data_IF_986397797106
#
_entry.id   IF_986397797106
#
_cell.length_a   1.000
_cell.length_b   1.000
_cell.length_c   1.000
_cell.angle_alpha   90.00
_cell.angle_beta   90.00
_cell.angle_gamma   90.00
#
_symmetry.space_group_name_H-M   'P 1'
#
loop_
_entity.id
_entity.type
_entity.pdbx_description
1 polymer ?
#
# COMPACT_ATOMS: atom_id res chain seq x y z
N UNK A 1 -3.33 -17.91 27.64
CA UNK A 1 -2.76 -16.73 27.82
C UNK A 1 -4.21 -15.67 27.98
N UNK A 2 -4.56 -14.83 29.21
CA UNK A 2 -4.87 -13.55 28.51
C UNK A 2 -3.76 -12.43 29.00
N UNK A 3 -3.59 -11.91 27.87
CA UNK A 3 -2.71 -10.77 27.54
C UNK A 3 -3.26 -9.80 28.59
N UNK A 4 -2.06 -9.22 29.19
CA UNK A 4 -2.04 -8.34 30.81
C UNK A 4 -2.83 -7.15 30.41
N UNK A 5 -2.95 -6.66 31.62
CA UNK A 5 -3.98 -5.35 31.41
C UNK A 5 -3.15 -4.24 30.16
N UNK A 6 -3.81 -3.60 29.72
CA UNK A 6 -2.94 -2.34 28.84
C UNK A 6 -2.47 -1.36 29.81
N UNK A 7 -1.20 -1.11 29.89
CA UNK A 7 -0.56 -0.23 30.58
C UNK A 7 -1.21 1.33 29.90
N UNK A 8 -1.20 2.10 30.69
CA UNK A 8 -1.35 3.96 30.61
C UNK A 8 -0.74 4.05 29.17
N UNK A 9 -0.99 4.80 28.07
CA UNK A 9 -0.32 5.27 27.17
C UNK A 9 0.17 6.80 27.79
N UNK A 10 1.70 5.92 27.20
CA UNK A 10 2.78 6.93 27.28
C UNK A 10 3.17 8.30 26.44
N UNK A 11 3.10 8.87 26.97
CA UNK A 11 3.11 10.55 26.28
C UNK A 11 3.91 10.44 24.97
N UNK A 12 4.98 9.93 24.43
CA UNK A 12 5.99 9.11 23.58
C UNK A 12 4.85 8.41 22.56
N UNK A 13 3.84 7.85 23.00
CA UNK A 13 3.02 7.34 22.05
C UNK A 13 1.84 7.77 21.20
N UNK A 14 1.58 8.66 21.77
CA UNK A 14 0.67 10.06 21.59
C UNK A 14 1.36 10.76 20.57
N UNK A 15 2.53 11.09 20.35
CA UNK A 15 3.43 12.19 19.98
C UNK A 15 3.72 11.15 18.23
N UNK A 16 4.30 10.18 18.60
CA UNK A 16 4.39 9.36 17.27
C UNK A 16 3.17 8.76 16.57
N UNK A 17 1.93 8.96 16.87
CA UNK A 17 0.65 8.79 15.98
C UNK A 17 0.18 10.37 15.86
N UNK A 18 0.29 11.36 16.30
CA UNK A 18 0.43 12.21 15.50
C UNK A 18 1.45 12.82 14.85
N UNK A 19 3.07 12.47 14.66
CA UNK A 19 4.16 12.87 13.52
C UNK A 19 3.74 12.19 12.39
N UNK A 20 2.81 10.70 12.89
CA UNK A 20 2.81 9.93 11.63
C UNK A 20 1.69 10.09 10.89
N UNK A 21 0.67 10.75 11.68
CA UNK A 21 -0.72 11.29 10.94
C UNK A 21 -0.36 12.72 10.12
N UNK A 22 0.61 13.78 11.14
CA UNK A 22 1.01 15.22 10.33
C UNK A 22 2.19 14.89 9.03
N UNK A 23 2.74 13.72 8.88
CA UNK A 23 3.80 13.02 8.02
C UNK A 23 2.89 12.51 6.58
N UNK A 24 2.12 11.98 7.44
CA UNK A 24 0.91 11.47 6.09
C UNK A 24 -0.07 12.80 5.49
N UNK A 25 -0.61 13.76 6.30
CA UNK A 25 -1.13 14.65 5.65
C UNK A 25 -0.04 15.52 4.87
N UNK A 26 1.23 15.93 5.37
CA UNK A 26 2.11 16.69 4.56
C UNK A 26 2.27 16.01 3.28
N UNK A 27 2.95 14.29 3.30
CA UNK A 27 3.42 13.94 1.93
C UNK A 27 1.68 13.98 0.86
N UNK A 28 0.91 13.94 1.44
CA UNK A 28 -0.48 13.70 0.57
C UNK A 28 -0.51 15.41 -0.01
N UNK A 29 -0.50 16.61 0.99
CA UNK A 29 -0.34 17.96 0.60
C UNK A 29 0.80 18.03 -0.72
N UNK A 30 1.57 17.57 -0.37
CA UNK A 30 2.93 18.14 -1.19
C UNK A 30 2.99 17.41 -2.78
N UNK A 31 2.12 16.21 -2.90
CA UNK A 31 1.88 15.05 -4.34
C UNK A 31 3.26 15.32 -5.17
N UNK A 32 2.84 14.59 -5.71
CA UNK A 32 4.21 14.40 -7.12
C UNK A 32 5.23 13.66 -6.92
N UNK A 33 6.30 13.84 -7.22
CA UNK A 33 7.85 13.19 -6.73
C UNK A 33 7.88 12.92 -5.18
N UNK A 34 7.06 14.44 -4.22
CA UNK A 34 7.38 13.82 -2.79
C UNK A 34 6.52 12.63 -2.15
N UNK A 35 6.07 12.86 -2.88
CA UNK A 35 4.42 11.54 -2.65
C UNK A 35 4.93 10.04 -3.44
N UNK A 36 5.35 10.03 -4.06
CA UNK A 36 5.73 8.97 -4.85
C UNK A 36 7.29 8.29 -4.07
N UNK A 37 7.80 9.48 -3.62
CA UNK A 37 9.34 8.91 -2.77
C UNK A 37 8.95 8.06 -1.66
N UNK A 38 8.29 9.16 -0.37
CA UNK A 38 7.34 8.71 0.71
C UNK A 38 6.65 7.32 0.39
N UNK A 39 6.30 7.01 -0.41
CA UNK A 39 5.45 5.41 -0.92
C UNK A 39 6.12 4.46 -1.18
N UNK A 40 7.52 4.62 -1.77
CA UNK A 40 8.06 4.40 -1.99
C UNK A 40 9.11 3.75 -1.14
N UNK A 41 9.27 4.56 0.27
CA UNK A 41 10.30 4.29 1.28
C UNK A 41 9.57 3.26 2.20
N UNK A 42 8.15 3.19 2.01
CA UNK A 42 6.89 2.74 2.97
C UNK A 42 6.92 1.14 2.14
N UNK A 43 6.75 0.94 0.77
CA UNK A 43 6.53 0.08 0.03
C UNK A 43 8.04 -0.53 0.15
N UNK A 44 8.90 0.22 0.47
CA UNK A 44 10.49 -1.08 0.33
C UNK A 44 10.66 -1.57 1.76
N UNK A 45 10.50 -0.89 2.74
CA UNK A 45 10.58 -1.18 4.19
C UNK A 45 9.43 -2.39 4.28
N UNK A 46 8.09 -2.09 4.03
CA UNK A 46 7.07 -3.31 4.13
C UNK A 46 7.76 -4.35 2.88
N UNK A 47 8.26 -4.12 1.87
CA UNK A 47 9.03 -5.71 1.27
C UNK A 47 10.26 -6.22 1.98
N UNK A 48 11.04 -5.75 2.77
CA UNK A 48 11.89 -6.19 3.67
C UNK A 48 11.52 -6.33 4.54
N UNK A 49 9.84 -6.64 5.16
CA UNK A 49 9.75 -7.48 6.37
C UNK A 49 8.84 -8.82 5.79
N UNK A 50 8.51 -8.67 4.36
CA UNK A 50 7.88 -9.59 3.66
C UNK A 50 8.68 -10.66 3.34
N UNK A 51 9.86 -10.03 2.63
CA UNK A 51 10.51 -11.21 2.52
C UNK A 51 11.59 -11.53 3.59
N UNK A 52 11.39 -11.29 4.89
CA UNK A 52 11.81 -11.64 6.15
C UNK A 52 11.08 -12.61 6.60
N UNK A 53 9.93 -12.81 6.44
CA UNK A 53 8.95 -13.76 6.87
C UNK A 53 9.04 -14.78 5.85
N UNK A 54 9.00 -14.42 4.57
CA UNK A 54 8.72 -15.54 3.63
C UNK A 54 10.56 -16.32 3.78
N UNK A 55 11.50 -15.67 3.97
CA UNK A 55 13.07 -16.24 4.28
C UNK A 55 13.06 -17.27 5.78
N UNK A 56 12.30 -16.93 6.85
CA UNK A 56 12.16 -17.15 7.94
C UNK A 56 11.04 -18.65 8.06
N UNK A 57 10.60 -19.02 7.02
CA UNK A 57 9.35 -19.96 6.11
C UNK A 57 10.10 -20.78 5.73
N UNK A 58 11.71 -20.52 5.26
CA UNK A 58 12.81 -21.24 4.53
C UNK A 58 12.56 -21.04 2.79
N UNK A 59 11.28 -19.95 2.32
CA UNK A 59 11.70 -19.46 1.10
C UNK A 59 12.70 -19.05 0.46
N UNK A 60 12.87 -19.13 -0.54
CA UNK A 60 13.95 -18.01 -0.94
C UNK A 60 13.67 -17.13 -1.86
N UNK A 61 12.83 -16.26 -1.78
CA UNK A 61 12.41 -14.87 -2.79
C UNK A 61 13.43 -14.61 -3.40
N UNK A 62 13.08 -13.74 -4.99
CA UNK A 62 14.14 -12.93 -5.63
C UNK A 62 13.63 -11.50 -4.95
N UNK A 63 14.79 -11.65 -3.66
CA UNK A 63 14.29 -10.34 -2.70
C UNK A 63 14.90 -9.14 -3.49
N UNK A 64 16.28 -9.10 -3.53
CA UNK A 64 16.73 -8.13 -4.32
C UNK A 64 16.14 -7.41 -5.62
N UNK A 65 15.87 -8.38 -6.48
CA UNK A 65 14.85 -7.91 -7.98
C UNK A 65 14.35 -7.49 -7.82
N UNK A 66 13.06 -8.33 -6.82
CA UNK A 66 11.77 -7.69 -6.54
C UNK A 66 11.71 -6.22 -5.91
N UNK A 67 12.56 -5.91 -5.63
CA UNK A 67 13.10 -4.53 -4.99
C UNK A 67 13.20 -3.52 -5.48
N UNK A 68 14.15 -3.63 -6.20
CA UNK A 68 14.42 -2.98 -7.62
C UNK A 68 13.43 -2.37 -8.01
N UNK A 69 13.03 -3.85 -9.04
CA UNK A 69 11.71 -3.87 -10.22
C UNK A 69 10.18 -2.98 -9.53
N UNK A 70 9.99 -3.36 -7.97
CA UNK A 70 8.68 -2.85 -7.44
C UNK A 70 9.20 -0.99 -7.38
N UNK A 71 10.57 -0.82 -6.98
CA UNK A 71 11.18 1.15 -7.16
C UNK A 71 10.99 1.31 -8.64
N UNK A 72 11.37 0.77 -9.91
CA UNK A 72 10.93 1.42 -10.97
C UNK A 72 9.89 1.14 -11.34
N UNK A 73 8.45 0.73 -10.72
CA UNK A 73 7.45 0.09 -11.11
C UNK A 73 6.91 1.58 -10.52
N UNK A 74 6.98 1.78 -9.23
CA UNK A 74 6.44 3.53 -8.54
C UNK A 74 7.07 4.41 -9.60
N UNK A 75 8.21 4.63 -9.99
CA UNK A 75 8.87 5.63 -10.42
C UNK A 75 8.22 5.77 -12.02
N UNK A 76 7.98 4.36 -13.08
CA UNK A 76 7.79 4.67 -14.02
C UNK A 76 5.93 4.69 -13.84
N UNK A 77 5.24 4.80 -12.94
CA UNK A 77 4.15 5.10 -12.70
C UNK A 77 3.67 6.76 -12.18
N UNK A 78 4.94 7.12 -11.77
CA UNK A 78 4.68 8.28 -11.16
C UNK A 78 4.84 9.34 -12.84
N UNK A 79 6.21 9.01 -13.22
CA UNK A 79 6.54 9.66 -14.71
C UNK A 79 5.30 9.77 -15.75
N UNK A 80 4.47 8.28 -15.56
CA UNK A 80 3.32 8.61 -16.83
C UNK A 80 2.39 9.01 -16.34
N UNK A 81 1.92 9.46 -14.99
CA UNK A 81 0.69 10.04 -14.39
C UNK A 81 0.64 11.44 -13.92
N UNK A 82 2.20 11.62 -13.20
CA UNK A 82 2.01 12.98 -12.92
C UNK A 82 3.41 13.29 -13.03
N UNK A 83 4.20 13.26 -14.09
CA UNK A 83 5.29 13.80 -14.33
C UNK A 83 5.51 14.48 -15.88
N UNK A 84 6.45 15.00 -16.28
CA UNK A 84 6.55 15.17 -17.45
C UNK A 84 6.56 15.08 -18.81
N UNK A 85 6.18 13.46 -18.94
CA UNK A 85 5.44 12.75 -19.34
C UNK A 85 3.85 12.58 -19.80
N UNK A 86 3.31 13.39 -19.36
CA UNK A 86 1.55 13.26 -19.20
C UNK A 86 1.53 13.77 -20.56
N UNK A 87 0.55 12.86 -20.98
CA UNK A 87 -0.04 12.86 -22.51
C UNK A 87 1.51 12.62 -23.75
N UNK A 88 2.63 11.82 -22.86
CA UNK A 88 3.42 11.45 -23.90
C UNK A 88 2.74 9.63 -23.82
N UNK A 89 1.84 9.44 -24.93
CA UNK A 89 1.18 8.04 -25.47
C UNK A 89 2.16 6.79 -25.42
N UNK A 90 3.11 6.92 -25.56
CA UNK A 90 3.95 5.74 -25.05
C UNK A 90 4.24 5.45 -23.19
N UNK A 91 4.16 6.98 -22.58
CA UNK A 91 4.39 6.54 -21.30
C UNK A 91 3.67 5.92 -20.19
N UNK A 92 1.78 6.19 -20.45
CA UNK A 92 0.95 5.22 -20.26
C UNK A 92 1.14 3.64 -20.54
N UNK A 93 1.89 3.08 -21.87
CA UNK A 93 2.10 1.91 -22.04
C UNK A 93 2.94 1.71 -21.49
N UNK A 94 4.19 2.14 -21.36
CA UNK A 94 5.34 1.22 -20.68
C UNK A 94 5.45 1.51 -19.56
N UNK A 95 4.37 1.98 -18.33
CA UNK A 95 4.05 1.80 -17.46
C UNK A 95 3.30 0.33 -17.28
N UNK A 96 2.43 0.37 -18.02
CA UNK A 96 1.78 -0.56 -18.00
C UNK A 96 2.26 -2.14 -18.37
N UNK A 97 3.56 -1.97 -19.22
CA UNK A 97 4.37 -2.99 -19.26
C UNK A 97 5.33 -2.90 -18.30
N UNK A 98 5.36 -2.44 -17.46
CA UNK A 98 6.70 -2.49 -16.42
C UNK A 98 6.30 -3.58 -15.64
N UNK A 99 4.77 -3.96 -14.79
CA UNK A 99 4.24 -4.89 -14.60
C UNK A 99 4.68 -6.56 -15.37
N UNK A 100 4.28 -6.84 -16.23
CA UNK A 100 4.58 -8.11 -16.97
C UNK A 100 5.58 -8.40 -17.24
N UNK A 101 6.80 -7.34 -17.44
CA UNK A 101 8.39 -7.56 -17.69
C UNK A 101 8.89 -7.91 -16.58
N UNK A 102 8.61 -7.06 -14.97
CA UNK A 102 9.10 -7.47 -14.03
C UNK A 102 9.01 -8.56 -13.51
N UNK A 103 7.36 -9.35 -13.71
CA UNK A 103 7.41 -10.57 -13.51
C UNK A 103 7.92 -11.54 -14.25
N UNK A 104 8.08 -11.26 -15.46
CA UNK A 104 9.01 -12.18 -16.47
C UNK A 104 10.51 -12.63 -16.15
N UNK A 105 10.52 -10.95 -15.94
CA UNK A 105 12.38 -11.14 -14.99
C UNK A 105 12.21 -11.64 -13.77
N UNK A 106 11.26 -11.07 -12.67
CA UNK A 106 11.39 -11.94 -11.50
C UNK A 106 11.77 -13.74 -11.93
N UNK A 107 10.75 -14.58 -12.78
CA UNK A 107 10.45 -15.65 -13.04
C UNK A 107 11.69 -15.95 -13.73
N UNK A 108 12.35 -15.46 -14.89
CA UNK A 108 13.32 -15.65 -15.66
C UNK A 108 14.76 -15.69 -14.55
N UNK A 109 14.74 -14.92 -13.60
CA UNK A 109 16.58 -14.92 -12.97
C UNK A 109 16.14 -16.10 -12.15
N UNK A 110 14.47 -16.61 -11.54
CA UNK A 110 14.76 -17.96 -10.71
C UNK A 110 14.94 -19.19 -11.16
N UNK A 111 14.65 -18.90 -12.21
CA UNK A 111 14.49 -20.16 -13.49
C UNK A 111 16.46 -20.42 -13.83
N UNK A 112 16.88 -19.06 -13.83
CA UNK A 112 18.38 -19.11 -14.44
C UNK A 112 19.18 -19.68 -13.11
N UNK A 113 19.05 -19.69 -11.71
CA UNK A 113 19.88 -19.79 -10.70
C UNK A 113 20.16 -20.96 -10.35
N UNK A 114 21.54 -21.39 -10.01
CA UNK A 114 22.05 -22.89 -10.01
C UNK A 114 20.95 -23.84 -9.09
N UNK A 115 20.30 -23.29 -8.60
CA UNK A 115 19.29 -24.78 -7.46
C UNK A 115 17.80 -23.73 -7.89
N UNK A 116 17.16 -24.58 -9.07
CA UNK A 116 15.99 -23.99 -9.20
C UNK A 116 14.92 -23.25 -8.71
N UNK A 117 14.60 -22.03 -8.58
CA UNK A 117 13.28 -21.88 -7.49
C UNK A 117 12.47 -22.65 -6.89
N UNK A 118 11.46 -22.52 -5.83
CA UNK A 118 10.73 -23.38 -5.80
C UNK A 118 9.27 -23.01 -5.96
N UNK A 119 8.14 -23.77 -6.28
CA UNK A 119 6.63 -22.87 -6.69
C UNK A 119 6.70 -22.19 -5.49
N UNK A 120 7.08 -21.74 -4.55
CA UNK A 120 6.91 -21.39 -3.11
C UNK A 120 7.93 -19.43 -3.53
N UNK A 121 9.18 -19.82 -4.13
CA UNK A 121 9.89 -18.77 -4.34
C UNK A 121 9.51 -17.81 -5.14
N UNK A 122 9.06 -18.49 -6.49
CA UNK A 122 8.08 -17.71 -7.34
C UNK A 122 7.13 -17.38 -6.92
N UNK A 123 6.39 -17.87 -6.35
CA UNK A 123 4.74 -17.46 -5.86
C UNK A 123 5.10 -16.07 -4.80
N UNK A 124 5.78 -16.35 -4.14
CA UNK A 124 6.43 -15.18 -2.88
C UNK A 124 6.56 -14.06 -3.64
N UNK A 125 7.89 -14.49 -4.26
CA UNK A 125 7.87 -13.03 -5.57
C UNK A 125 7.13 -11.93 -6.50
N UNK A 126 6.57 -12.81 -6.75
CA UNK A 126 5.35 -12.47 -8.05
C UNK A 126 4.22 -11.90 -6.87
N UNK A 127 3.67 -12.25 -6.01
CA UNK A 127 2.93 -12.00 -4.52
C UNK A 127 3.43 -10.65 -4.42
N UNK A 128 4.62 -10.41 -3.85
CA UNK A 128 5.33 -9.41 -3.41
C UNK A 128 4.95 -8.37 -4.30
N UNK A 129 5.59 -8.17 -5.96
CA UNK A 129 5.35 -7.96 -7.16
C UNK A 129 3.83 -7.31 -7.20
N UNK A 130 3.05 -8.03 -6.69
CA UNK A 130 1.55 -7.51 -6.97
C UNK A 130 0.92 -6.83 -5.79
N UNK A 131 1.18 -7.37 -4.74
CA UNK A 131 0.43 -6.75 -3.45
C UNK A 131 1.17 -5.65 -2.65
N UNK A 132 2.46 -5.26 -3.15
CA UNK A 132 3.37 -4.66 -1.96
C UNK A 132 3.80 -3.34 -3.80
N UNK A 133 4.02 -3.95 -4.71
CA UNK A 133 4.07 -2.79 -6.10
C UNK A 133 3.50 -1.80 -6.45
N UNK A 134 2.28 -3.64 -7.50
CA UNK A 134 1.36 -2.64 -8.20
C UNK A 134 0.28 -2.76 -7.46
N UNK A 135 -0.43 -3.01 -6.57
CA UNK A 135 -1.63 -2.07 -5.91
C UNK A 135 -1.02 -0.69 -5.15
N UNK A 136 0.02 -0.60 -4.54
CA UNK A 136 -0.10 0.82 -3.81
C UNK A 136 0.60 1.75 -5.00
N UNK A 137 1.05 1.37 -6.12
CA UNK A 137 0.95 2.44 -7.31
C UNK A 137 -0.02 2.61 -7.83
N UNK A 138 -1.50 2.08 -7.33
CA UNK A 138 -2.78 3.35 -7.42
C UNK A 138 -2.66 3.96 -6.81
N UNK A 139 -2.32 4.05 -5.41
CA UNK A 139 -2.15 5.42 -4.35
C UNK A 139 -1.21 6.17 -5.63
N UNK A 140 -0.45 6.09 -6.06
CA UNK A 140 0.33 7.65 -6.67
C UNK A 140 -0.46 7.75 -8.05
N UNK A 141 -1.17 6.84 -8.40
CA UNK A 141 -2.69 7.39 -9.78
C UNK A 141 -3.65 7.80 -9.14
N UNK A 142 -4.11 8.00 -7.93
CA UNK A 142 -5.25 8.64 -7.69
C UNK A 142 -4.79 10.16 -6.87
N UNK A 143 -3.28 10.14 -6.19
CA UNK A 143 -3.10 11.48 -6.06
C UNK A 143 -2.96 12.13 -7.31
N UNK A 144 -2.38 11.85 -8.51
CA UNK A 144 -1.87 12.15 -9.46
C UNK A 144 -3.42 12.88 -10.79
N UNK A 145 -4.51 11.73 -9.90
CA UNK A 145 -6.03 12.86 -10.62
C UNK A 145 -5.97 14.18 -10.32
N UNK A 146 -6.60 14.65 -11.44
CA UNK A 146 -6.26 16.37 -11.76
C UNK A 146 -8.08 16.50 -12.18
N UNK A 147 -8.84 15.74 -12.75
CA UNK A 147 -10.02 15.91 -12.98
C UNK A 147 -11.02 17.12 -12.21
N UNK A 148 -11.29 18.10 -12.43
CA UNK A 148 -12.23 18.72 -11.87
C UNK A 148 -13.45 18.33 -11.39
N UNK A 149 -14.10 17.50 -12.14
CA UNK A 149 -15.31 16.97 -12.23
C UNK A 149 -15.52 15.93 -10.69
N UNK A 150 -14.52 15.62 -10.58
CA UNK A 150 -14.39 14.39 -9.41
C UNK A 150 -14.71 14.95 -7.74
N UNK A 151 -14.30 16.02 -7.79
CA UNK A 151 -14.27 17.10 -6.88
C UNK A 151 -14.97 18.74 -6.81
N UNK A 152 -16.56 18.62 -7.46
CA UNK A 152 -16.65 20.07 -8.11
C UNK A 152 -17.02 21.07 -6.89
N UNK A 153 -17.41 20.43 -5.76
CA UNK A 153 -18.19 20.95 -4.65
C UNK A 153 -17.01 21.47 -4.03
N UNK A 154 -15.50 21.18 -4.33
CA UNK A 154 -14.63 21.76 -3.52
C UNK A 154 -13.48 22.20 -4.59
N UNK A 155 -13.25 22.17 -6.00
CA UNK A 155 -12.65 23.12 -6.94
C UNK A 155 -12.62 24.53 -6.48
N UNK A 156 -13.48 25.26 -6.12
CA UNK A 156 -13.40 26.79 -5.70
C UNK A 156 -12.47 26.96 -4.50
N UNK A 157 -11.27 25.57 -3.71
CA UNK A 157 -10.65 25.99 -2.58
C UNK A 157 -9.34 25.66 -3.28
N UNK A 158 -9.03 26.01 -4.34
CA UNK A 158 -7.60 25.45 -5.48
C UNK A 158 -7.17 24.38 -5.25
N UNK A 159 -8.12 23.09 -4.12
CA UNK A 159 -7.55 22.13 -3.83
C UNK A 159 -7.78 21.05 -5.14
N UNK A 160 -6.44 20.26 -5.09
CA UNK A 160 -6.56 19.46 -6.35
C UNK A 160 -7.85 18.02 -5.75
N UNK A 161 -8.19 17.41 -7.32
CA UNK A 161 -9.20 16.29 -6.97
C UNK A 161 -8.31 14.85 -6.69
N UNK A 162 -7.29 15.17 -6.60
CA UNK A 162 -6.86 13.23 -6.50
C UNK A 162 -6.32 13.69 -5.09
N UNK A 163 -5.89 14.91 -4.28
CA UNK A 163 -5.55 15.38 -2.88
C UNK A 163 -6.91 15.04 -1.97
N UNK A 164 -8.32 15.34 -2.34
CA UNK A 164 -9.63 15.22 -1.83
C UNK A 164 -9.29 13.83 -1.59
N UNK A 165 -9.67 12.87 -2.85
CA UNK A 165 -9.88 11.33 -3.02
C UNK A 165 -8.69 10.51 -2.23
N UNK A 166 -7.45 10.95 -2.20
CA UNK A 166 -6.47 10.31 -1.63
C UNK A 166 -6.80 10.48 0.22
N UNK A 167 -7.44 11.74 0.70
CA UNK A 167 -7.68 11.98 2.07
C UNK A 167 -8.84 11.51 2.53
N UNK A 168 -9.64 11.07 1.44
CA UNK A 168 -11.44 10.87 1.54
C UNK A 168 -11.16 8.78 1.99
N UNK A 169 -10.44 8.53 0.77
CA UNK A 169 -10.06 7.11 1.33
C UNK A 169 -9.29 7.06 2.72
N UNK A 170 -8.36 7.36 2.84
CA UNK A 170 -7.17 7.48 3.98
C UNK A 170 -8.39 7.75 5.09
N UNK A 171 -9.44 8.42 5.21
CA UNK A 171 -10.52 9.04 6.18
C UNK A 171 -11.51 7.71 6.23
N UNK A 172 -11.65 7.12 4.77
CA UNK A 172 -12.62 6.01 5.14
C UNK A 172 -12.12 4.91 5.78
N UNK A 173 -10.63 4.50 5.15
CA UNK A 173 -10.27 3.18 5.76
C UNK A 173 -10.11 3.43 7.64
N UNK A 174 -9.38 4.68 8.07
CA UNK A 174 -9.73 4.85 9.48
C UNK A 174 -11.07 4.57 10.08
N UNK A 175 -11.99 5.27 9.58
CA UNK A 175 -13.43 5.29 9.87
C UNK A 175 -13.93 3.80 10.13
N UNK A 176 -13.00 3.10 9.16
CA UNK A 176 -13.77 1.85 8.95
C UNK A 176 -13.68 0.80 9.87
N UNK A 177 -11.86 1.66 10.44
CA UNK A 177 -11.22 0.32 11.53
C UNK A 177 -11.58 1.01 12.68
N UNK A 178 -12.23 2.36 13.07
CA UNK A 178 -12.72 2.95 14.31
C UNK A 178 -13.79 2.10 14.42
N UNK A 179 -15.09 2.21 13.71
CA UNK A 179 -16.35 1.25 13.22
C UNK A 179 -16.16 -0.10 13.11
N UNK A 180 -15.76 -0.49 12.98
CA UNK A 180 -15.52 -2.30 13.17
C UNK A 180 -14.76 -2.44 14.44
N UNK A 181 -13.32 -1.87 15.11
CA UNK A 181 -13.47 -1.79 16.79
C UNK A 181 -14.50 -1.68 17.24
N UNK A 182 -15.21 -0.39 17.44
CA UNK A 182 -15.88 -0.12 18.37
C UNK A 182 -16.98 -0.91 18.40
N UNK A 183 -17.80 -1.47 17.02
CA UNK A 183 -18.98 -2.32 17.05
C UNK A 183 -18.52 -3.69 17.55
N UNK A 184 -17.50 -4.51 17.03
CA UNK A 184 -17.01 -5.63 17.01
C UNK A 184 -16.70 -5.39 18.21
N UNK A 185 -16.18 -4.78 19.31
CA UNK A 185 -16.01 -4.69 20.74
C UNK A 185 -17.18 -4.81 21.68
N UNK A 186 -18.48 -4.17 21.56
CA UNK A 186 -19.20 -4.20 22.31
C UNK A 186 -20.41 -5.28 21.80
N UNK A 187 -20.41 -5.71 20.28
CA UNK A 187 -21.64 -6.67 20.08
C UNK A 187 -20.91 -8.15 19.29
N UNK A 188 -19.31 -7.82 18.92
CA UNK A 188 -19.31 -9.08 18.53
C UNK A 188 -19.12 -10.17 18.99
N UNK A 189 -19.82 -11.40 18.30
CA UNK A 189 -20.36 -12.89 18.85
C UNK A 189 -19.48 -13.89 17.94
N UNK A 190 -19.52 -13.42 16.29
CA UNK A 190 -19.32 -14.90 15.71
C UNK A 190 -17.79 -13.85 15.12
N UNK A 191 -17.03 -15.08 15.06
CA UNK A 191 -15.80 -14.74 14.31
C UNK A 191 -15.44 -14.94 12.72
N UNK A 192 -14.95 -13.84 12.25
CA UNK A 192 -15.00 -13.87 10.63
C UNK A 192 -14.35 -14.64 10.05
N UNK A 193 -13.22 -15.10 10.56
CA UNK A 193 -12.11 -16.63 10.45
C UNK A 193 -11.22 -17.22 11.24
N UNK A 194 -11.01 -18.07 10.97
CA UNK A 194 -10.76 -18.94 12.01
C UNK A 194 -8.84 -18.85 12.00
N UNK A 195 -8.50 -17.84 10.83
CA UNK A 195 -7.05 -17.20 10.91
C UNK A 195 -6.54 -16.02 11.58
N UNK A 196 -7.89 -15.39 11.60
CA UNK A 196 -7.90 -13.84 12.87
C UNK A 196 -8.79 -14.42 13.46
N UNK A 197 -9.18 -14.28 14.55
CA UNK A 197 -10.20 -14.58 15.83
C UNK A 197 -10.55 -13.58 16.30
N UNK A 198 -10.02 -12.55 16.26
CA UNK A 198 -10.11 -11.09 17.10
C UNK A 198 -11.30 -10.30 15.67
N UNK A 199 -11.47 -10.60 14.64
CA UNK A 199 -12.28 -9.81 13.80
C UNK A 199 -13.59 -10.52 13.81
N UNK A 200 -14.78 -9.73 14.13
CA UNK A 200 -16.42 -10.22 13.96
C UNK A 200 -17.11 -9.99 12.69
N UNK A 201 -18.32 -11.11 12.31
CA UNK A 201 -19.08 -10.34 11.36
C UNK A 201 -19.30 -8.89 11.30
N UNK A 202 -20.18 -8.47 13.16
CA UNK A 202 -20.62 -7.22 13.40
C UNK A 202 -20.17 -6.57 13.54
N UNK A 203 -18.44 -6.45 13.74
CA UNK A 203 -17.77 -5.11 13.36
C UNK A 203 -17.47 -5.38 12.24
N UNK A 204 -16.94 -5.79 11.11
CA UNK A 204 -17.01 -5.76 9.66
C UNK A 204 -18.60 -4.70 9.16
N UNK A 205 -19.66 -5.38 9.77
CA UNK A 205 -20.84 -4.86 9.22
C UNK A 205 -20.46 -3.34 9.88
N UNK A 206 -19.75 -3.19 11.35
CA UNK A 206 -19.69 -1.72 11.70
C UNK A 206 -18.90 -0.85 11.00
N UNK A 207 -18.26 -1.41 10.33
CA UNK A 207 -17.64 -0.50 9.33
C UNK A 207 -17.96 -0.05 7.93
N UNK A 208 -18.65 -0.96 7.82
CA UNK A 208 -19.48 -0.61 6.87
C UNK A 208 -20.76 0.45 6.90
N UNK A 209 -20.95 0.89 7.95
CA UNK A 209 -22.38 1.45 8.49
C UNK A 209 -21.53 2.79 8.74
#
# INVERSE_FOLDING_TARGET
MIPPPRTRTTPQRLLSGYAAGGFGLLVVGLGGWWFTAALGVMVHLGLLEYFRLAQFKGIRPASKTTLVLVQLLLITTQWAHGGDAVGVGFATDLAAAVLPISGALICGWLLLQPLTGSIADIAASIFALFYLGFLPSYWIRLRELTDPALAPRLAHLGVDSGMVLMLMACLLIVATDIGSYVLGRRYGRRPLSPISPGKTLEGALGGLA
#
